data_IF_703803275224
#
_entry.id   IF_703803275224
#
_cell.length_a   1.000
_cell.length_b   1.000
_cell.length_c   1.000
_cell.angle_alpha   90.00
_cell.angle_beta   90.00
_cell.angle_gamma   90.00
#
_symmetry.space_group_name_H-M   'P 1'
#
loop_
_entity.id
_entity.type
_entity.pdbx_description
1 polymer ?
#
# COMPACT_ATOMS: atom_id res chain seq x y z
N UNK A 1 -11.88 -16.55 -11.31
CA UNK A 1 -11.30 -17.89 -10.57
C UNK A 1 -10.06 -16.81 -9.23
N UNK A 2 -9.64 -15.49 -10.08
CA UNK A 2 -9.21 -15.21 -9.11
C UNK A 2 -9.67 -14.63 -7.70
N UNK A 3 -11.06 -13.68 -7.88
CA UNK A 3 -11.28 -13.17 -7.30
C UNK A 3 -11.60 -14.31 -5.91
N UNK A 4 -12.15 -15.29 -6.16
CA UNK A 4 -12.53 -16.35 -5.24
C UNK A 4 -11.02 -16.27 -4.31
N UNK A 5 -9.61 -16.49 -5.05
CA UNK A 5 -8.74 -16.40 -4.01
C UNK A 5 -8.05 -15.71 -3.55
N UNK A 6 -8.50 -14.16 -4.31
CA UNK A 6 -8.65 -12.59 -3.49
C UNK A 6 -9.06 -12.44 -2.16
N UNK A 7 -11.21 -13.22 -2.39
CA UNK A 7 -11.73 -13.22 -1.35
C UNK A 7 -11.15 -13.99 -0.17
N UNK A 8 -10.66 -15.06 -0.25
CA UNK A 8 -10.30 -16.32 0.50
C UNK A 8 -9.03 -16.02 1.18
N UNK A 9 -8.03 -15.10 0.50
CA UNK A 9 -6.81 -14.87 1.23
C UNK A 9 -7.10 -13.77 2.13
N UNK A 10 -7.83 -12.66 1.74
CA UNK A 10 -8.53 -11.81 2.62
C UNK A 10 -9.26 -11.94 4.07
N UNK A 11 -9.88 -13.19 3.77
CA UNK A 11 -10.54 -13.74 4.95
C UNK A 11 -9.97 -14.29 6.04
N UNK A 12 -9.28 -15.62 5.47
CA UNK A 12 -8.18 -16.53 6.09
C UNK A 12 -7.20 -15.57 6.60
N UNK A 13 -6.21 -15.02 6.12
CA UNK A 13 -5.43 -14.03 6.48
C UNK A 13 -5.62 -12.45 7.29
N UNK A 14 -6.90 -12.24 7.69
CA UNK A 14 -7.13 -11.11 8.15
C UNK A 14 -6.76 -10.97 9.48
N UNK A 15 -5.23 -9.56 9.63
CA UNK A 15 -5.52 -9.20 10.61
C UNK A 15 -3.29 -10.08 10.38
N UNK A 16 -3.02 -10.26 9.80
CA UNK A 16 -1.58 -10.71 9.39
C UNK A 16 -0.74 -9.96 8.94
N UNK A 17 -1.29 -9.11 8.42
CA UNK A 17 -0.37 -8.02 7.10
C UNK A 17 0.01 -8.23 5.31
N UNK A 18 -1.16 -9.52 5.67
CA UNK A 18 -0.61 -10.34 4.18
C UNK A 18 -1.39 -9.29 3.20
N UNK A 19 -2.73 -8.56 3.51
CA UNK A 19 -4.26 -7.76 2.59
C UNK A 19 -2.65 -6.87 1.56
N UNK A 20 -2.14 -6.09 2.57
CA UNK A 20 -1.16 -4.96 1.75
C UNK A 20 -0.32 -5.15 0.75
N UNK A 21 0.07 -6.07 0.98
CA UNK A 21 1.17 -6.54 0.01
C UNK A 21 0.80 -7.50 -0.95
N UNK A 22 -0.13 -7.88 -0.84
CA UNK A 22 -1.52 -8.76 -1.99
C UNK A 22 -1.89 -7.74 -2.81
N UNK A 23 -2.39 -6.48 -2.12
CA UNK A 23 -2.87 -5.75 -3.17
C UNK A 23 -2.28 -5.23 -3.87
N UNK A 24 -0.51 -4.83 -3.49
CA UNK A 24 0.68 -4.10 -3.75
C UNK A 24 0.80 -5.01 -5.16
N UNK A 25 1.25 -6.10 -4.88
CA UNK A 25 1.42 -7.04 -5.63
C UNK A 25 0.94 -7.53 -7.04
N UNK A 26 -0.76 -7.52 -6.96
CA UNK A 26 -1.56 -7.86 -7.70
C UNK A 26 -1.75 -5.92 -8.60
N UNK A 27 -1.22 -5.03 -8.08
CA UNK A 27 -1.76 -3.79 -8.52
C UNK A 27 -2.77 -3.55 -8.71
N UNK A 28 -4.00 -3.51 -7.17
CA UNK A 28 -5.12 -3.55 -6.61
C UNK A 28 -5.26 -2.24 -5.89
N UNK A 29 -4.02 -2.15 -5.21
CA UNK A 29 -3.88 -1.22 -4.38
C UNK A 29 -4.98 0.39 -4.64
N UNK A 30 -4.21 0.68 -6.03
CA UNK A 30 -4.55 2.19 -5.98
C UNK A 30 -6.55 1.89 -6.54
N UNK A 31 -6.81 0.94 -6.94
CA UNK A 31 -8.50 0.89 -6.63
C UNK A 31 -8.87 0.63 -5.60
N UNK A 32 -8.42 -0.34 -4.38
CA UNK A 32 -8.86 -0.68 -3.58
C UNK A 32 -8.62 0.80 -2.14
N UNK A 33 -7.75 1.13 -2.07
CA UNK A 33 -7.09 2.13 -1.27
C UNK A 33 -7.56 3.49 -1.32
N UNK A 34 -7.21 4.51 -2.77
CA UNK A 34 -7.33 5.18 -3.24
C UNK A 34 -8.77 6.29 -3.22
N UNK A 35 -8.43 6.98 -2.17
CA UNK A 35 -10.18 7.57 -2.26
C UNK A 35 -10.65 7.41 -0.71
N UNK A 36 -10.08 6.12 -0.49
CA UNK A 36 -11.17 5.58 0.87
C UNK A 36 -11.44 6.27 2.40
N UNK A 37 -12.31 6.58 2.43
CA UNK A 37 -12.62 7.12 3.56
C UNK A 37 -12.73 6.06 4.90
N UNK A 38 -11.64 6.12 6.15
CA UNK A 38 -11.47 5.28 6.89
C UNK A 38 -12.44 5.90 7.97
N UNK A 39 -12.97 5.04 8.32
CA UNK A 39 -14.06 6.02 9.67
C UNK A 39 -13.95 5.15 11.12
N UNK A 40 -14.45 6.14 11.97
CA UNK A 40 -13.85 5.35 13.45
C UNK A 40 -15.36 5.03 13.71
N UNK A 41 -15.59 4.69 14.50
CA UNK A 41 -16.60 3.09 15.53
C UNK A 41 -17.99 4.35 15.67
N UNK A 42 -17.79 5.65 15.39
CA UNK A 42 -18.56 6.29 15.56
C UNK A 42 -19.46 6.68 14.28
N UNK A 43 -18.69 6.26 12.75
CA UNK A 43 -18.93 6.66 11.92
C UNK A 43 -18.66 7.94 11.22
N UNK A 44 -17.25 8.73 12.02
CA UNK A 44 -17.09 9.69 11.48
C UNK A 44 -15.67 9.48 10.86
N UNK A 45 -15.57 10.52 9.33
CA UNK A 45 -14.50 10.17 8.49
C UNK A 45 -13.13 10.84 9.27
N UNK A 46 -12.61 9.68 9.59
CA UNK A 46 -10.96 10.42 10.21
C UNK A 46 -10.29 10.96 9.29
N UNK A 47 -9.68 10.33 8.18
CA UNK A 47 -9.38 10.38 7.28
C UNK A 47 -9.38 9.65 5.81
N UNK A 48 -9.01 10.55 4.62
CA UNK A 48 -9.03 9.79 3.02
C UNK A 48 -7.83 9.08 3.12
N UNK A 49 -8.20 7.78 2.24
CA UNK A 49 -6.56 7.35 2.42
C UNK A 49 -6.35 8.06 0.63
N UNK A 50 -5.17 7.98 0.85
CA UNK A 50 -4.44 8.47 -0.25
C UNK A 50 -3.41 7.85 -0.98
N UNK A 51 -3.67 6.80 -2.26
CA UNK A 51 -2.42 5.64 -2.74
C UNK A 51 -2.62 6.12 -4.20
N UNK A 52 -1.07 6.32 -4.71
CA UNK A 52 -0.66 6.88 -5.65
C UNK A 52 0.48 5.99 -6.15
N UNK A 53 0.51 5.99 -7.36
CA UNK A 53 1.96 5.21 -8.47
C UNK A 53 3.10 4.97 -7.18
N UNK A 54 3.46 6.09 -6.39
CA UNK A 54 4.67 5.72 -6.01
C UNK A 54 4.74 4.86 -4.64
N UNK A 55 3.70 5.12 -4.30
CA UNK A 55 3.36 4.40 -2.94
C UNK A 55 3.53 2.65 -2.95
N UNK A 56 3.48 2.04 -4.08
CA UNK A 56 3.57 0.78 -4.98
C UNK A 56 5.09 0.53 -4.12
N UNK A 57 6.13 1.58 -4.29
CA UNK A 57 7.45 1.02 -3.38
C UNK A 57 7.92 1.71 -2.02
N UNK A 58 8.38 0.87 -1.61
CA UNK A 58 8.88 2.32 -0.57
C UNK A 58 10.33 2.97 -0.90
N UNK A 59 10.14 4.43 -0.30
CA UNK A 59 11.17 5.27 -0.53
C UNK A 59 12.57 4.24 0.03
N UNK A 60 13.86 4.62 -0.49
CA UNK A 60 15.31 4.18 -0.38
C UNK A 60 15.33 5.26 0.87
N UNK A 61 15.64 5.26 2.39
CA UNK A 61 15.55 6.07 3.17
C UNK A 61 17.27 7.36 2.46
N UNK A 62 16.42 8.37 3.23
CA UNK A 62 17.91 9.50 2.39
C UNK A 62 18.86 9.60 3.36
N UNK A 63 19.11 9.13 4.40
CA UNK A 63 20.27 8.72 5.03
C UNK A 63 21.25 7.85 4.21
N UNK A 64 20.56 6.60 3.98
CA UNK A 64 21.38 5.75 2.93
C UNK A 64 21.70 5.96 1.92
N UNK A 65 21.01 6.94 1.11
CA UNK A 65 21.37 7.70 -0.32
C UNK A 65 22.56 8.69 0.06
N UNK A 66 22.67 9.53 0.95
CA UNK A 66 24.28 10.31 1.32
C UNK A 66 24.66 9.72 1.29
N UNK A 67 24.94 8.43 2.34
CA UNK A 67 26.16 7.72 2.75
C UNK A 67 26.61 7.21 1.11
N UNK A 68 25.80 6.48 0.04
CA UNK A 68 25.81 6.34 -0.75
C UNK A 68 25.21 6.97 -1.77
N UNK A 69 25.43 7.32 -2.68
CA UNK A 69 24.75 8.39 -3.45
C UNK A 69 24.79 7.63 -4.90
N UNK A 70 25.25 6.31 -5.18
CA UNK A 70 24.97 5.00 -6.55
C UNK A 70 23.89 4.68 -6.27
N UNK A 71 23.53 4.53 -5.10
CA UNK A 71 22.16 4.22 -4.73
C UNK A 71 20.80 5.20 -5.65
N UNK A 72 21.39 6.35 -5.88
CA UNK A 72 20.54 7.31 -6.80
C UNK A 72 20.31 7.34 -8.28
N UNK A 73 18.97 7.13 -8.84
CA UNK A 73 18.08 7.81 -8.08
C UNK A 73 17.27 6.76 -7.35
N UNK A 74 16.60 7.82 -6.54
CA UNK A 74 15.53 7.01 -5.62
C UNK A 74 14.47 5.86 -6.36
N UNK A 75 13.10 5.27 -5.80
CA UNK A 75 12.18 4.84 -6.08
C UNK A 75 11.35 5.82 -7.57
N UNK A 76 10.54 5.40 -8.07
CA UNK A 76 10.14 6.19 -8.80
C UNK A 76 8.99 6.98 -8.11
N UNK A 77 9.08 8.68 -7.94
CA UNK A 77 8.37 9.32 -7.21
C UNK A 77 8.39 9.36 -5.96
N UNK A 78 9.83 8.85 -5.05
CA UNK A 78 10.67 9.36 -3.74
C UNK A 78 11.38 10.17 -4.19
#
# INVERSE_FOLDING_TARGET
MFDRIEHERAVELAGEGHRYSDLKRWKLSEEYLNGKQEKDFTGEVRFTRKFVGRDYLWPIPSAETLINPKLLPNNPGW
#
